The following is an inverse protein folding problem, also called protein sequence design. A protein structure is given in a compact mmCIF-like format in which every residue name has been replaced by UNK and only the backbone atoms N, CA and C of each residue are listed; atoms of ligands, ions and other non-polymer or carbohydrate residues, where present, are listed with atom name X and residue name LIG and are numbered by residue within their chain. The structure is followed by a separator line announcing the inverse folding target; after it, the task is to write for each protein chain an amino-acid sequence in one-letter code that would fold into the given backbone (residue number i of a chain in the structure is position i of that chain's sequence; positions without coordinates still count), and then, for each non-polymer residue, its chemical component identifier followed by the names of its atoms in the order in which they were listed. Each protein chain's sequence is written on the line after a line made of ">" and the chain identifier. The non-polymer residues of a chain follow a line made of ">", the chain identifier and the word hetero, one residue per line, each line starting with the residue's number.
data_IF_637092431358
#
_entry.id   IF_637092431358
#
_cell.length_a   1.000
_cell.length_b   1.000
_cell.length_c   1.000
_cell.angle_alpha   90.00
_cell.angle_beta   90.00
_cell.angle_gamma   90.00
#
_symmetry.space_group_name_H-M   'P 1'
#
loop_
_entity.id
_entity.type
_entity.pdbx_description
1 polymer ?
#
# COMPACT_ATOMS: atom_id res chain seq x y z
N UNK A 1 5.90 -7.19 -6.85
CA UNK A 1 6.16 -6.90 -8.29
C UNK A 1 5.61 -7.60 -9.46
N UNK A 2 5.16 -9.20 -9.98
CA UNK A 2 4.54 -9.52 -10.49
C UNK A 2 3.09 -9.14 -11.11
N UNK A 3 2.14 -9.35 -9.84
CA UNK A 3 0.98 -8.83 -10.20
C UNK A 3 0.56 -7.32 -10.46
N UNK A 4 1.74 -6.41 -9.57
CA UNK A 4 1.51 -5.01 -10.09
C UNK A 4 1.79 -4.79 -11.58
N UNK A 5 2.78 -5.95 -11.95
CA UNK A 5 2.97 -5.52 -13.54
C UNK A 5 1.26 -5.98 -14.27
N UNK A 6 0.74 -6.83 -13.79
CA UNK A 6 -0.57 -7.44 -14.45
C UNK A 6 -1.83 -6.29 -14.27
N UNK A 7 -1.56 -5.37 -13.10
CA UNK A 7 -1.94 -4.42 -13.33
C UNK A 7 -1.82 -3.50 -14.79
N UNK A 8 -0.71 -3.00 -14.65
CA UNK A 8 -0.16 -2.27 -15.66
C UNK A 8 -0.30 -2.82 -17.41
N UNK A 9 -0.45 -3.98 -17.15
CA UNK A 9 -0.93 -4.16 -18.01
C UNK A 9 -1.84 -3.85 -19.06
N UNK A 10 -2.85 -3.23 -18.04
CA UNK A 10 -4.28 -3.20 -18.73
C UNK A 10 -3.77 -1.64 -19.29
N UNK A 11 -3.34 -0.60 -19.09
CA UNK A 11 -2.78 0.17 -20.08
C UNK A 11 -1.89 -0.23 -21.17
N UNK A 12 -1.94 -1.50 -21.51
CA UNK A 12 -1.12 -2.17 -22.68
C UNK A 12 -2.45 -2.23 -23.59
N UNK A 13 -3.16 -2.53 -22.61
CA UNK A 13 -4.66 -2.90 -23.84
C UNK A 13 -5.54 -2.13 -24.28
N UNK A 14 -5.83 -1.38 -22.96
CA UNK A 14 -6.88 -0.36 -22.67
C UNK A 14 -6.30 1.25 -22.78
N UNK A 15 -7.03 2.02 -23.28
CA UNK A 15 -6.69 3.60 -23.65
C UNK A 15 -7.66 4.11 -21.96
N UNK A 16 -8.65 4.15 -22.05
CA UNK A 16 -9.57 3.88 -20.57
C UNK A 16 -9.99 3.19 -20.21
N UNK A 17 -10.93 3.06 -18.81
CA UNK A 17 -11.36 2.11 -18.55
C UNK A 17 -12.55 3.54 -17.53
N UNK A 18 -13.43 2.30 -17.02
CA UNK A 18 -14.58 3.04 -16.81
C UNK A 18 -14.35 3.78 -14.80
N UNK A 19 -15.03 5.05 -14.58
CA UNK A 19 -14.58 5.39 -13.63
C UNK A 19 -15.39 5.00 -12.51
N UNK A 20 -16.42 3.75 -12.49
CA UNK A 20 -16.87 3.15 -11.53
C UNK A 20 -15.75 1.83 -11.44
N UNK A 21 -15.26 1.40 -12.41
CA UNK A 21 -14.46 0.04 -11.89
C UNK A 21 -13.44 0.89 -11.25
N UNK A 22 -12.73 1.86 -11.65
CA UNK A 22 -11.12 1.98 -10.98
C UNK A 22 -11.89 2.45 -9.22
N UNK A 23 -12.61 3.04 -9.15
CA UNK A 23 -13.19 3.15 -7.64
C UNK A 23 -13.61 2.02 -6.96
N UNK A 24 -14.32 1.02 -7.35
CA UNK A 24 -14.43 -0.49 -7.47
C UNK A 24 -12.94 -0.85 -7.11
N UNK A 25 -12.10 -1.00 -7.69
CA UNK A 25 -10.64 -1.36 -7.47
C UNK A 25 -10.11 -0.94 -6.85
N UNK A 26 -9.91 0.20 -6.55
CA UNK A 26 -9.67 1.39 -5.23
C UNK A 26 -9.91 0.91 -3.70
N UNK A 27 -11.52 0.79 -3.85
CA UNK A 27 -12.18 0.23 -2.41
C UNK A 27 -11.98 -1.48 -2.52
N UNK A 28 -11.64 -2.24 -3.42
CA UNK A 28 -10.82 -3.35 -2.75
C UNK A 28 -9.73 -3.33 -2.37
N UNK A 29 -8.42 -3.05 -3.42
CA UNK A 29 -7.32 -2.63 -2.84
C UNK A 29 -7.03 -2.00 -1.10
N UNK A 30 -7.88 -1.28 -0.54
CA UNK A 30 -8.07 -0.41 0.40
C UNK A 30 -8.88 -1.78 1.71
N UNK A 31 -9.48 -2.65 1.16
CA UNK A 31 -10.07 -3.98 1.68
C UNK A 31 -8.98 -4.99 2.15
N UNK A 32 -8.20 -5.11 0.97
CA UNK A 32 -7.29 -6.22 0.92
C UNK A 32 -5.96 -5.52 2.22
N UNK A 33 -5.75 -4.26 1.89
CA UNK A 33 -4.77 -3.90 3.39
C UNK A 33 -5.08 -3.49 4.28
N UNK A 34 -6.17 -3.24 4.49
CA UNK A 34 -6.90 -3.31 5.83
C UNK A 34 -6.77 -4.40 6.85
N UNK A 35 -7.44 -5.65 5.98
CA UNK A 35 -7.53 -7.07 6.08
C UNK A 35 -5.59 -7.55 6.86
N UNK A 36 -4.70 -7.12 5.73
CA UNK A 36 -3.70 -7.61 5.59
C UNK A 36 -2.64 -7.01 6.73
N UNK A 37 -3.15 -5.45 7.33
CA UNK A 37 -2.67 -4.95 8.37
C UNK A 37 -2.80 -5.66 9.74
N UNK A 38 -4.09 -6.38 9.81
CA UNK A 38 -4.41 -6.87 10.94
C UNK A 38 -4.04 -8.31 11.35
N UNK A 39 -4.53 -8.99 10.69
CA UNK A 39 -3.96 -10.66 10.35
C UNK A 39 -2.63 -10.35 10.23
N UNK A 40 -2.12 -10.50 8.80
CA UNK A 40 -0.56 -10.58 8.28
C UNK A 40 0.41 -9.64 9.00
N UNK A 41 0.13 -8.77 9.92
CA UNK A 41 1.10 -8.05 10.76
C UNK A 41 0.57 -7.55 11.74
N UNK A 42 -0.54 -6.71 12.52
CA UNK A 42 -0.64 -6.81 13.77
C UNK A 42 -0.98 -7.66 14.54
N UNK A 43 -1.08 -8.71 14.45
CA UNK A 43 -1.80 -10.42 14.83
C UNK A 43 0.21 -10.64 14.92
N UNK A 44 0.43 -11.53 14.21
CA UNK A 44 1.97 -11.54 14.35
C UNK A 44 2.81 -11.09 15.55
N UNK A 45 2.90 -9.72 15.10
CA UNK A 45 3.45 -8.74 15.80
C UNK A 45 3.00 -9.06 17.33
N UNK A 46 1.73 -9.36 18.03
CA UNK A 46 1.23 -9.31 18.93
C UNK A 46 1.47 -10.74 19.72
N UNK A 47 2.02 -11.46 18.53
CA UNK A 47 2.05 -13.01 18.86
C UNK A 47 3.66 -12.96 19.01
N UNK A 48 4.37 -12.72 18.32
CA UNK A 48 5.67 -12.68 18.54
C UNK A 48 5.97 -11.62 19.64
N UNK A 49 5.47 -10.70 20.55
CA UNK A 49 5.81 -9.77 21.44
C UNK A 49 5.61 -10.70 22.40
N UNK A 50 4.86 -11.71 22.55
CA UNK A 50 3.91 -12.45 24.03
C UNK A 50 5.63 -13.33 24.20
N UNK A 51 6.93 -13.63 23.20
CA UNK A 51 7.54 -14.46 24.10
C UNK A 51 8.37 -13.67 25.01
N UNK A 52 8.79 -12.31 24.96
CA UNK A 52 9.29 -11.42 25.29
C UNK A 52 8.73 -10.49 26.93
N UNK A 53 7.40 -10.38 26.29
CA UNK A 53 6.80 -9.13 26.99
C UNK A 53 5.72 -10.01 27.78
N UNK A 54 5.10 -11.25 27.63
CA UNK A 54 3.84 -11.78 28.37
C UNK A 54 3.11 -10.83 28.01
N UNK A 55 2.40 -10.43 29.40
CA UNK A 55 1.30 -9.38 29.64
C UNK A 55 1.35 -8.15 28.60
N UNK A 56 2.30 -7.90 28.68
CA UNK A 56 2.61 -5.93 28.01
C UNK A 56 2.80 -6.46 26.41
N UNK A 57 2.53 -7.75 25.64
CA UNK A 57 2.79 -7.86 24.43
C UNK A 57 1.83 -7.00 23.42
N UNK A 58 1.05 -6.15 23.93
CA UNK A 58 0.44 -5.34 23.34
C UNK A 58 1.54 -4.15 22.98
N UNK A 59 2.11 -3.57 23.72
CA UNK A 59 2.99 -2.63 24.27
C UNK A 59 4.09 -2.49 22.77
N UNK A 60 4.91 -3.34 22.06
CA UNK A 60 5.59 -3.61 20.86
C UNK A 60 4.77 -3.13 20.14
N UNK A 61 3.91 -3.24 19.39
CA UNK A 61 2.31 -3.35 18.50
C UNK A 61 1.88 -2.18 18.83
N UNK A 62 1.57 -1.40 19.99
CA UNK A 62 1.36 0.03 19.71
C UNK A 62 2.15 0.89 19.65
N UNK A 63 3.26 0.67 20.04
CA UNK A 63 4.55 1.21 19.77
C UNK A 63 4.60 1.63 17.95
N UNK A 64 5.06 0.56 17.78
CA UNK A 64 5.34 0.32 15.90
C UNK A 64 4.17 0.79 15.47
N UNK A 65 2.89 0.34 15.57
CA UNK A 65 1.85 1.28 14.59
C UNK A 65 1.96 2.32 14.76
N UNK A 66 1.96 3.26 15.69
CA UNK A 66 1.68 4.37 16.30
C UNK A 66 2.85 5.12 15.16
N UNK A 67 4.09 4.41 15.32
CA UNK A 67 5.69 4.41 15.00
C UNK A 67 5.59 5.12 13.50
N UNK A 68 4.93 3.58 12.41
CA UNK A 68 4.40 3.81 11.32
C UNK A 68 3.75 4.60 10.65
N UNK A 69 2.17 4.98 11.29
CA UNK A 69 1.63 6.07 10.83
C UNK A 69 2.51 7.82 11.00
N UNK A 70 3.09 7.88 11.80
CA UNK A 70 3.79 8.69 12.26
C UNK A 70 5.06 9.25 11.11
N UNK A 71 5.17 8.14 10.89
CA UNK A 71 6.60 7.91 9.93
C UNK A 71 6.18 8.57 8.86
N UNK A 72 5.05 7.92 8.03
CA UNK A 72 4.38 8.53 6.74
C UNK A 72 3.24 9.95 6.68
N UNK A 73 3.30 10.34 8.42
CA UNK A 73 2.51 11.53 8.18
C UNK A 73 3.70 12.73 8.30
N UNK A 74 4.75 12.15 8.74
CA UNK A 74 6.08 13.18 8.74
C UNK A 74 6.57 13.05 7.11
N UNK A 75 6.45 11.89 6.27
CA UNK A 75 7.04 12.02 4.90
C UNK A 75 5.92 12.80 4.26
N UNK A 76 4.44 12.71 4.45
CA UNK A 76 3.88 13.28 3.86
C UNK A 76 3.73 14.96 3.71
N UNK A 77 4.43 15.47 5.11
CA UNK A 77 4.12 16.57 5.22
C UNK A 77 6.06 17.14 5.18
N UNK A 78 6.81 16.55 4.41
CA UNK A 78 7.68 16.66 4.05
C UNK A 78 7.91 16.98 2.25
N UNK A 79 6.84 16.39 2.17
CA UNK A 79 6.72 16.13 0.55
C UNK A 79 5.17 16.75 0.49
N UNK A 80 5.07 18.20 0.86
CA UNK A 80 3.75 18.54 1.04
C UNK A 80 3.24 18.86 -0.45
N UNK A 81 2.13 18.53 -1.07
CA UNK A 81 1.19 18.23 -2.54
C UNK A 81 1.13 16.72 -2.65
N UNK A 82 1.07 16.36 -2.36
CA UNK A 82 0.83 14.50 -2.38
C UNK A 82 -0.85 14.84 -2.58
N UNK A 83 -1.62 15.11 -2.12
CA UNK A 83 -2.68 15.23 -1.53
C UNK A 83 -3.50 15.81 -3.08
N UNK A 84 -3.57 15.13 -3.75
CA UNK A 84 -4.16 15.48 -4.94
C UNK A 84 -6.04 15.94 -4.68
N UNK A 85 -6.42 16.66 -3.66
CA UNK A 85 -7.99 17.17 -3.55
C UNK A 85 -8.07 17.84 -4.70
N UNK A 86 -9.06 17.74 -5.47
CA UNK A 86 -9.80 17.89 -6.72
C UNK A 86 -9.95 19.81 -6.27
N UNK A 87 -10.32 20.15 -4.60
CA UNK A 87 -9.99 21.66 -4.17
C UNK A 87 -8.87 22.26 -4.34
N UNK A 88 -7.74 22.07 -4.49
CA UNK A 88 -6.28 22.47 -4.61
C UNK A 88 -6.23 22.91 -6.22
N UNK A 89 -7.25 21.81 -7.44
CA UNK A 89 -6.49 22.21 -8.43
C UNK A 89 -7.83 23.30 -9.30
N UNK A 90 -8.66 23.24 -8.42
CA UNK A 90 -10.15 24.41 -8.74
C UNK A 90 -8.97 25.68 -8.47
N UNK A 91 -8.54 25.88 -7.64
CA UNK A 91 -7.84 27.01 -6.49
C UNK A 91 -6.92 27.31 -7.53
N UNK A 92 -5.75 26.50 -8.17
CA UNK A 92 -5.15 26.60 -8.97
C UNK A 92 -4.96 27.28 -10.14
N UNK A 93 -6.11 26.84 -10.55
CA UNK A 93 -6.27 27.47 -12.12
C UNK A 93 -6.76 29.21 -12.13
N UNK A 94 -7.25 29.56 -10.47
CA UNK A 94 -7.19 30.83 -10.28
C UNK A 94 -6.13 31.96 -10.10
N UNK A 95 -4.84 31.63 -9.85
CA UNK A 95 -3.86 32.03 -9.93
C UNK A 95 -2.96 32.38 -11.39
N UNK A 96 -2.15 33.92 -11.30
CA UNK A 96 -1.41 33.51 -12.21
C UNK A 96 -0.34 32.90 -12.48
N UNK A 97 0.25 32.01 -13.73
CA UNK A 97 1.35 31.83 -14.28
C UNK A 97 2.54 32.05 -13.64
N UNK A 98 3.03 32.88 -12.65
CA UNK A 98 3.96 33.40 -12.62
C UNK A 98 4.81 33.17 -11.80
N UNK A 99 4.06 32.28 -10.64
CA UNK A 99 4.54 31.90 -9.44
C UNK A 99 4.10 30.43 -8.97
N UNK A 100 4.67 29.40 -9.56
CA UNK A 100 4.86 27.98 -8.45
C UNK A 100 6.00 26.96 -9.35
N UNK A 101 6.52 26.14 -8.72
CA UNK A 101 7.54 25.03 -9.13
C UNK A 101 6.37 24.06 -8.00
N UNK A 102 5.43 23.52 -8.72
CA UNK A 102 4.49 22.81 -8.99
C UNK A 102 4.84 21.59 -9.65
N UNK A 103 4.81 20.69 -8.69
CA UNK A 103 4.91 19.26 -9.46
C UNK A 103 3.98 19.05 -10.62
N UNK A 104 4.14 17.99 -11.14
CA UNK A 104 2.89 17.68 -12.70
C UNK A 104 1.88 16.45 -12.18
N UNK A 105 0.83 16.50 -12.24
CA UNK A 105 -0.10 15.82 -11.69
C UNK A 105 0.35 14.09 -11.61
N UNK A 106 0.97 13.75 -12.98
CA UNK A 106 1.68 12.80 -13.11
C UNK A 106 2.74 12.66 -12.30
N UNK A 107 3.67 13.45 -11.78
CA UNK A 107 4.73 13.30 -10.69
C UNK A 107 4.11 13.27 -9.40
N UNK A 108 3.12 14.06 -8.92
CA UNK A 108 2.23 13.42 -7.55
C UNK A 108 1.52 12.20 -7.59
N UNK A 109 1.08 11.66 -8.93
CA UNK A 109 0.47 10.61 -8.53
C UNK A 109 1.68 9.43 -8.44
N UNK A 110 2.66 9.82 -9.55
CA UNK A 110 3.45 8.95 -9.59
C UNK A 110 4.56 8.90 -7.92
N UNK A 111 4.52 9.96 -6.98
CA UNK A 111 5.10 10.04 -5.36
C UNK A 111 4.29 9.40 -4.70
N UNK A 112 3.26 9.50 -5.12
CA UNK A 112 2.06 9.12 -3.45
C UNK A 112 1.94 7.94 -3.73
N UNK A 113 2.19 7.07 -5.10
CA UNK A 113 2.27 5.83 -5.39
C UNK A 113 3.46 5.13 -4.70
N UNK A 114 4.33 5.56 -4.93
CA UNK A 114 5.51 5.12 -4.78
C UNK A 114 5.81 5.44 -3.39
N UNK A 115 5.51 6.42 -2.44
CA UNK A 115 5.46 6.20 -1.15
C UNK A 115 4.68 4.88 -0.43
N UNK A 116 3.60 4.77 -1.04
CA UNK A 116 2.44 3.77 -0.44
C UNK A 116 3.23 2.29 -0.99
N UNK A 117 4.45 2.03 -2.09
CA UNK A 117 4.67 0.78 -2.59
C UNK A 117 5.71 0.34 -1.17
N UNK A 118 6.15 1.17 -0.64
CA UNK A 118 7.52 0.96 0.64
C UNK A 118 7.09 0.24 1.32
N UNK A 119 6.05 0.64 2.31
CA UNK A 119 5.18 -0.33 3.34
C UNK A 119 4.80 -1.35 3.05
N UNK A 120 4.29 -1.36 1.82
CA UNK A 120 4.18 -3.10 1.21
C UNK A 120 5.10 -3.87 1.24
N UNK A 121 6.52 -3.19 0.23
CA UNK A 121 7.67 -3.79 0.16
C UNK A 121 8.18 -4.67 2.06
N UNK A 122 8.49 -3.52 2.74
CA UNK A 122 8.72 -3.45 3.89
C UNK A 122 8.21 -4.73 5.00
N UNK A 123 6.63 -5.04 4.48
CA UNK A 123 5.88 -6.08 5.38
C UNK A 123 6.22 -7.16 4.35
N UNK A 124 6.58 -7.45 2.80
CA UNK A 124 6.85 -8.54 2.22
C UNK A 124 8.21 -9.01 3.04
N UNK A 125 8.86 -8.16 3.29
CA UNK A 125 10.75 -7.92 3.83
C UNK A 125 10.59 -8.85 5.18
N UNK A 126 9.77 -8.09 5.94
CA UNK A 126 9.76 -8.83 7.34
C UNK A 126 8.70 -9.66 7.27
N UNK A 127 7.61 -10.13 6.79
CA UNK A 127 7.00 -11.38 7.06
C UNK A 127 8.30 -12.57 6.49
N UNK A 128 9.10 -12.39 4.70
CA UNK A 128 10.02 -13.69 4.96
C UNK A 128 11.13 -13.37 5.56
N UNK A 129 11.59 -12.11 6.53
CA UNK A 129 12.55 -12.37 7.35
C UNK A 129 12.54 -13.14 8.35
N UNK A 130 11.13 -13.23 9.03
CA UNK A 130 10.76 -13.92 9.67
C UNK A 130 10.85 -15.40 9.94
N UNK A 131 11.08 -15.82 8.72
CA UNK A 131 11.37 -17.57 8.58
C UNK A 131 12.75 -17.60 8.98
N UNK A 132 13.88 -16.29 9.16
CA UNK A 132 15.32 -16.56 9.62
C UNK A 132 15.22 -16.91 11.10
N UNK A 133 14.59 -16.92 11.64
CA UNK A 133 14.17 -17.05 13.01
C UNK A 133 13.18 -18.40 13.51
N UNK A 134 11.97 -18.32 12.59
CA UNK A 134 11.40 -19.32 12.57
C UNK A 134 11.02 -19.78 10.88
N UNK A 135 11.54 -20.76 10.62
CA UNK A 135 11.03 -21.50 9.36
C UNK A 135 9.73 -22.43 9.39
N UNK A 136 8.63 -22.16 10.30
CA UNK A 136 7.69 -23.08 10.61
C UNK A 136 6.75 -23.34 8.94
N UNK A 137 6.80 -23.89 8.54
CA UNK A 137 5.73 -24.12 7.61
C UNK A 137 4.56 -23.29 7.68
N UNK A 138 3.76 -23.04 8.78
CA UNK A 138 2.95 -21.83 9.55
C UNK A 138 3.19 -20.50 9.04
N UNK A 139 4.72 -20.28 9.24
CA UNK A 139 5.56 -18.37 9.00
C UNK A 139 5.45 -18.49 7.73
N UNK A 140 5.56 -19.64 7.28
CA UNK A 140 6.14 -19.36 5.40
C UNK A 140 4.62 -19.57 4.32
N UNK A 141 3.99 -19.83 5.08
CA UNK A 141 2.23 -20.00 4.66
C UNK A 141 1.67 -18.81 4.74
N UNK A 142 2.16 -18.20 6.01
CA UNK A 142 1.71 -16.78 6.12
C UNK A 142 1.82 -15.57 5.35
N UNK A 143 3.27 -15.66 5.12
CA UNK A 143 4.24 -14.81 4.18
C UNK A 143 3.56 -14.88 3.05
N UNK A 144 3.27 -16.24 2.30
CA UNK A 144 2.80 -15.94 0.99
C UNK A 144 1.28 -15.69 1.01
N UNK A 145 0.81 -15.86 2.19
CA UNK A 145 -0.72 -15.19 1.83
C UNK A 145 -0.64 -13.60 2.08
N UNK A 146 0.19 -13.00 2.73
CA UNK A 146 0.68 -11.69 2.38
C UNK A 146 0.99 -11.45 1.12
N UNK A 147 1.98 -12.46 0.44
CA UNK A 147 2.25 -11.72 -0.49
C UNK A 147 1.42 -11.63 -1.90
N UNK A 148 0.18 -12.58 -1.62
CA UNK A 148 -1.06 -12.87 -2.89
C UNK A 148 -1.42 -11.60 -2.39
N UNK A 149 -1.83 -11.45 -1.13
CA UNK A 149 -3.14 -10.12 -0.34
C UNK A 149 -2.17 -9.64 -1.46
N UNK A 150 -0.84 -8.77 -0.96
CA UNK A 150 -0.74 -7.63 -1.54
C UNK A 150 -0.06 -7.91 -3.63
N UNK A 151 -0.29 -8.66 -3.57
CA UNK A 151 -0.03 -9.16 -4.79
C UNK A 151 -1.46 -8.86 -5.65
N UNK A 152 -2.65 -9.08 -5.33
CA UNK A 152 -4.21 -8.81 -5.76
C UNK A 152 -4.47 -7.38 -5.76
N UNK A 153 -4.03 -6.48 -4.61
CA UNK A 153 -4.57 -5.21 -4.43
C UNK A 153 -3.93 -4.43 -5.64
N UNK A 154 -2.09 -4.64 -5.84
CA UNK A 154 -1.20 -4.33 -6.46
C UNK A 154 -1.82 -3.89 -8.03
N UNK A 155 -2.68 -4.88 -8.26
CA UNK A 155 -3.86 -5.06 -9.87
C UNK A 155 -4.51 -3.63 -9.80
N UNK A 156 -5.44 -2.89 -9.11
CA UNK A 156 -6.01 -2.06 -8.85
C UNK A 156 -4.81 -0.85 -9.28
N UNK A 157 -4.19 -0.79 -8.21
CA UNK A 157 -3.31 0.41 -7.78
C UNK A 157 -2.45 0.82 -9.10
N UNK A 158 -1.85 -0.32 -9.87
CA UNK A 158 -0.94 -0.35 -10.85
C UNK A 158 -1.69 0.35 -12.31
N UNK A 159 -3.42 -0.05 -12.77
CA UNK A 159 -4.04 0.26 -13.22
C UNK A 159 -4.73 1.46 -12.69
N UNK A 160 -4.68 2.32 -11.48
CA UNK A 160 -4.95 3.22 -11.24
C UNK A 160 -3.67 4.41 -11.72
N UNK A 161 -2.66 4.35 -11.63
CA UNK A 161 -1.55 5.44 -12.09
C UNK A 161 -1.32 5.33 -13.30
N UNK A 162 -2.02 4.05 -14.25
CA UNK A 162 -1.14 3.83 -15.63
C UNK A 162 -2.00 4.24 -16.73
N UNK A 163 -3.73 4.00 -16.39
CA UNK A 163 -4.76 4.25 -17.17
C UNK A 163 -4.83 6.04 -16.86
N UNK A 164 -4.92 7.16 -15.91
CA UNK A 164 -5.01 8.19 -16.20
C UNK A 164 -3.44 8.86 -17.05
N UNK A 165 -2.63 8.50 -16.65
CA UNK A 165 -1.03 8.50 -17.82
C UNK A 165 -1.37 8.09 -19.04
N UNK A 166 -1.81 7.38 -19.27
CA UNK A 166 -2.51 6.92 -20.48
C UNK A 166 -3.45 7.59 -21.26
N UNK A 167 -4.05 8.35 -20.67
CA UNK A 167 -5.88 9.14 -20.83
C UNK A 167 -5.14 10.38 -21.22
N UNK A 168 -4.52 10.96 -20.46
CA UNK A 168 -3.75 12.53 -20.68
C UNK A 168 -2.46 12.00 -21.64
N UNK A 169 -2.59 11.41 -22.35
CA UNK A 169 -1.92 11.79 -23.96
C UNK A 169 -0.77 10.78 -24.64
N UNK A 170 0.14 10.40 -23.25
CA UNK A 170 1.35 9.61 -22.89
C UNK A 170 1.16 8.03 -23.77
N UNK A 171 1.94 7.77 -24.47
CA UNK A 171 2.15 6.38 -24.70
C UNK A 171 2.40 5.46 -24.03
N UNK A 172 1.92 3.99 -24.39
CA UNK A 172 1.88 2.57 -23.81
C UNK A 172 2.87 2.32 -22.96
N UNK A 173 4.18 2.74 -23.73
CA UNK A 173 5.06 1.88 -23.01
C UNK A 173 5.64 3.37 -22.21
N UNK A 174 5.14 4.42 -22.38
CA UNK A 174 5.46 5.49 -21.18
C UNK A 174 4.76 5.24 -19.76
N UNK A 175 3.71 5.19 -20.08
CA UNK A 175 2.20 4.84 -19.20
C UNK A 175 3.25 3.33 -18.12
N UNK A 176 2.98 2.38 -19.08
CA UNK A 176 3.49 0.97 -18.65
C UNK A 176 5.32 1.11 -17.54
N UNK A 177 6.15 2.07 -18.20
CA UNK A 177 7.57 2.50 -17.75
C UNK A 177 6.99 3.33 -16.38
N UNK A 178 6.58 4.22 -16.45
CA UNK A 178 6.26 4.78 -14.73
C UNK A 178 5.28 4.27 -13.46
N UNK A 179 4.61 3.33 -14.45
CA UNK A 179 3.66 2.67 -13.21
C UNK A 179 4.95 1.61 -13.12
N UNK A 180 5.93 0.62 -13.75
CA UNK A 180 6.68 0.08 -13.19
C UNK A 180 7.56 0.72 -12.02
N UNK A 181 7.99 2.03 -12.60
CA UNK A 181 8.85 2.31 -11.82
C UNK A 181 8.41 3.02 -10.46
N UNK A 182 7.51 3.21 -10.50
CA UNK A 182 6.53 3.79 -8.99
C UNK A 182 6.43 2.70 -8.04
N UNK A 183 6.98 0.97 -8.36
CA UNK A 183 6.59 0.20 -7.78
C UNK A 183 8.22 -0.57 -7.25
N UNK A 184 9.29 0.14 -7.53
CA UNK A 184 10.84 -0.02 -7.56
C UNK A 184 11.24 0.09 -5.96
N UNK A 185 10.56 0.60 -5.41
CA UNK A 185 10.80 0.69 -3.55
C UNK A 185 10.45 -0.34 -3.12
N UNK A 186 9.20 -1.39 -3.79
CA UNK A 186 9.16 -2.63 -2.92
C UNK A 186 9.95 -3.68 -2.90
N UNK A 187 10.71 -3.90 -3.29
CA UNK A 187 12.18 -5.01 -3.56
C UNK A 187 13.07 -4.27 -2.97
N UNK A 188 13.06 -2.76 -2.61
CA UNK A 188 14.05 -1.61 -1.72
C UNK A 188 13.39 -2.13 0.25
N UNK A 189 12.61 -1.61 0.28
CA UNK A 189 11.46 -2.25 1.70
C UNK A 189 11.58 -3.74 1.88
N UNK A 190 11.56 -4.21 1.00
CA UNK A 190 11.53 -5.71 1.05
C UNK A 190 13.06 -6.32 1.40
N UNK A 191 13.77 -6.15 0.98
CA UNK A 191 15.50 -6.42 1.51
C UNK A 191 15.39 -5.47 2.94
N UNK A 192 15.28 -4.03 3.15
CA UNK A 192 15.20 -3.65 4.11
C UNK A 192 14.65 -3.82 5.09
N UNK A 193 13.31 -4.58 5.23
CA UNK A 193 12.70 -5.32 5.97
C UNK A 193 13.34 -6.58 6.68
N UNK A 194 13.52 -7.38 5.77
CA UNK A 194 14.42 -8.73 5.80
C UNK A 194 15.60 -8.53 6.80
N UNK A 195 16.42 -7.60 6.08
CA UNK A 195 17.91 -7.53 7.04
C UNK A 195 17.32 -6.90 8.54
N UNK A 196 16.52 -6.29 8.43
CA UNK A 196 16.17 -5.44 10.12
C UNK A 196 15.62 -6.86 11.04
N UNK A 197 14.83 -7.65 10.58
CA UNK A 197 14.40 -9.41 11.54
C UNK A 197 15.89 -9.60 11.95
N UNK A 198 16.36 -10.05 10.59
CA UNK A 198 17.36 -11.15 10.42
C UNK A 198 18.98 -10.45 11.50
N UNK A 199 19.02 -9.09 11.67
CA UNK A 199 19.68 -8.83 12.19
C UNK A 199 19.29 -8.67 13.78
N UNK A 200 18.10 -8.20 14.16
CA UNK A 200 17.66 -8.43 15.37
C UNK A 200 16.12 -8.63 15.59
N UNK A 201 16.06 -9.92 16.29
CA UNK A 201 14.55 -10.53 16.37
C UNK A 201 13.80 -9.93 17.29
N UNK A 202 14.19 -9.08 18.20
CA UNK A 202 13.76 -8.27 19.11
C UNK A 202 12.52 -6.77 18.69
N UNK A 203 13.74 -6.51 17.37
CA UNK A 203 12.50 -5.51 16.44
C UNK A 203 11.49 -6.15 16.03
N UNK A 204 10.82 -7.20 15.67
CA UNK A 204 10.36 -8.02 14.84
C UNK A 204 8.91 -7.53 15.45
N UNK A 205 8.14 -7.22 16.36
CA UNK A 205 7.07 -7.30 17.08
C UNK A 205 7.11 -5.55 16.77
N UNK A 206 7.73 -5.02 16.83
CA UNK A 206 7.68 -2.92 16.67
C UNK A 206 8.41 -3.02 14.66
N UNK A 207 8.68 -3.53 13.84
CA UNK A 207 8.69 -3.96 12.53
C UNK A 207 7.36 -3.95 11.98
N UNK A 208 6.80 -5.53 12.50
CA UNK A 208 5.91 -5.40 11.85
C UNK A 208 4.35 -4.53 11.96
N UNK A 209 4.25 -4.11 13.39
CA UNK A 209 3.50 -3.29 13.22
C UNK A 209 3.87 -1.96 12.80
N UNK A 210 4.59 -1.56 12.57
CA UNK A 210 5.45 -0.22 12.11
C UNK A 210 4.64 -0.25 10.56
N UNK A 211 5.43 -1.55 9.94
CA UNK A 211 4.62 -1.60 8.65
C UNK A 211 2.64 -1.71 8.63
N UNK A 212 2.27 -2.22 9.64
CA UNK A 212 0.65 -2.27 9.50
C UNK A 212 0.41 -0.66 9.81
N UNK A 213 1.06 -0.20 10.97
CA UNK A 213 0.43 1.47 11.05
C UNK A 213 0.42 2.23 9.72
N UNK A 214 1.62 2.06 9.16
CA UNK A 214 1.97 2.86 7.99
C UNK A 214 0.99 2.09 7.17
N UNK A 215 0.89 0.89 6.90
CA UNK A 215 -0.22 0.88 5.76
C UNK A 215 -1.68 1.30 5.70
N UNK A 216 -2.09 1.40 6.96
CA UNK A 216 -3.62 2.34 7.48
C UNK A 216 -3.29 3.38 7.72
N UNK A 217 -2.40 4.26 7.86
CA UNK A 217 -2.26 5.57 7.19
C UNK A 217 -2.65 5.74 5.76
N UNK A 218 -2.20 5.11 4.98
CA UNK A 218 -2.60 5.55 3.83
C UNK A 218 -3.31 4.99 3.24
N UNK A 219 -4.23 4.04 3.59
CA UNK A 219 -5.47 3.75 3.21
C UNK A 219 -6.32 4.07 3.60
N UNK A 220 -6.40 5.08 4.95
CA UNK A 220 -7.06 5.89 5.54
C UNK A 220 -7.09 7.55 4.78
N UNK A 221 -5.93 8.18 4.64
CA UNK A 221 -5.35 9.35 4.00
C UNK A 221 -5.78 9.12 2.56
N UNK A 222 -5.85 7.96 1.57
CA UNK A 222 -5.88 8.05 -0.03
C UNK A 222 -6.05 7.40 -0.04
N UNK A 223 -6.60 5.86 -0.15
CA UNK A 223 -7.57 5.18 -0.99
C UNK A 223 -8.51 5.21 -0.41
N UNK A 224 -9.68 5.55 0.69
CA UNK A 224 -10.69 5.57 0.53
C UNK A 224 -11.18 6.64 0.30
N UNK A 225 -10.33 7.90 0.73
CA UNK A 225 -11.03 9.03 0.25
C UNK A 225 -10.93 9.43 -1.53
N UNK A 226 -9.49 8.53 -2.43
CA UNK A 226 -9.98 8.58 -3.43
C UNK A 226 -10.91 7.46 -4.66
N UNK A 227 -11.44 5.96 -3.89
CA UNK A 227 -12.66 5.30 -4.15
C UNK A 227 -13.78 6.18 -3.97
N UNK A 228 -14.24 7.47 -3.46
CA UNK A 228 -15.58 7.93 -2.86
C UNK A 228 -15.68 9.04 -3.66
N UNK A 229 -14.58 9.67 -4.79
CA UNK A 229 -14.15 10.73 -5.28
C UNK A 229 -15.60 11.25 -6.48
N UNK A 230 -16.18 10.42 -6.96
CA UNK A 230 -16.77 10.50 -8.11
C UNK A 230 -18.39 10.02 -8.02
N UNK A 231 -18.80 9.75 -7.04
CA UNK A 231 -20.03 9.28 -6.76
C UNK A 231 -20.50 8.14 -6.46
N UNK A 232 -19.53 7.03 -6.46
CA UNK A 232 -19.36 5.76 -6.77
C UNK A 232 -19.12 5.23 -5.25
N UNK A 233 -19.84 5.84 -4.35
CA UNK A 233 -19.62 5.47 -2.64
C UNK A 233 -19.69 4.11 -2.71
N UNK A 234 -21.21 3.73 -2.91
CA UNK A 234 -21.80 2.18 -2.52
C UNK A 234 -21.11 1.18 -2.79
N UNK A 235 -21.01 1.28 -4.32
CA UNK A 235 -19.79 0.24 -5.26
C UNK A 235 -18.36 -0.08 -4.68
N UNK A 236 -17.97 1.34 -4.24
CA UNK A 236 -16.67 1.23 -3.73
C UNK A 236 -16.18 1.10 -2.57
N UNK A 237 -17.53 0.83 -1.65
CA UNK A 237 -17.50 0.45 -0.02
C UNK A 237 -17.89 -1.10 -0.53
N UNK A 238 -18.88 -1.84 -1.17
CA UNK A 238 -18.64 -3.28 -1.61
C UNK A 238 -17.30 -3.75 -1.97
N UNK A 239 -16.54 -2.78 -3.02
CA UNK A 239 -15.39 -3.38 -3.26
C UNK A 239 -14.63 -3.62 -1.93
N UNK A 240 -14.87 -2.68 -0.86
CA UNK A 240 -13.81 -2.82 0.08
C UNK A 240 -14.01 -4.12 0.67
N UNK A 241 -15.47 -4.35 1.18
CA UNK A 241 -15.90 -5.57 1.93
C UNK A 241 -15.57 -6.67 1.28
N UNK A 242 -15.59 -6.39 -0.06
CA UNK A 242 -14.84 -8.03 -1.15
C UNK A 242 -13.43 -8.21 -0.90
N UNK A 243 -12.90 -7.38 -0.71
CA UNK A 243 -11.38 -7.30 -0.65
C UNK A 243 -11.12 -7.81 0.73
N UNK A 244 -11.33 -6.75 1.70
CA UNK A 244 -11.85 -7.57 2.89
C UNK A 244 -11.69 -8.76 3.38
N UNK A 245 -12.76 -9.30 3.12
CA UNK A 245 -13.06 -10.79 3.53
C UNK A 245 -12.40 -11.61 2.86
N UNK A 246 -11.79 -11.13 1.29
CA UNK A 246 -11.36 -12.15 0.35
C UNK A 246 -9.71 -12.42 1.20
N UNK A 247 -8.95 -11.21 1.70
CA UNK A 247 -7.88 -11.26 2.17
C UNK A 247 -8.05 -11.83 3.75
N UNK A 248 -8.95 -11.68 4.28
CA UNK A 248 -9.05 -12.35 5.64
C UNK A 248 -9.27 -13.87 5.55
N UNK A 249 -10.03 -14.38 4.14
CA UNK A 249 -10.10 -15.49 3.71
C UNK A 249 -8.69 -16.39 3.35
N UNK A 250 -8.06 -15.76 2.74
CA UNK A 250 -6.31 -16.15 2.29
C UNK A 250 -5.47 -16.02 3.53
N UNK A 251 -5.35 -15.12 4.53
CA UNK A 251 -4.63 -14.97 5.43
C UNK A 251 -5.21 -16.48 6.63
N UNK A 252 -6.80 -16.59 7.03
CA UNK A 252 -7.09 -17.59 8.33
C UNK A 252 -7.07 -18.61 7.29
N UNK A 253 -6.99 -18.93 5.97
CA UNK A 253 -7.14 -20.43 5.48
C UNK A 253 -5.60 -21.03 5.39
N UNK A 254 -5.01 -19.83 4.56
CA UNK A 254 -3.53 -20.39 4.90
C UNK A 254 -2.35 -20.38 5.97
N UNK A 255 -2.64 -19.77 6.64
CA UNK A 255 -2.01 -19.99 8.16
C UNK A 255 -1.92 -18.23 8.99
#
# INVERSE_FOLDING_TARGET
>A
MGLYHCGLCGCLFFKTVSRKLLDIMMGFAAGVMIAASFWSLLQPSIEYAKSNYEVWSWMPAALGFLLGGFFLRFIDAVVPHLHLSKKDVSEAESLPEHSRNKLSKTALLFLAITIHNFPEGLAVGVAFGALSSNSSPEVFIGAVGLVLGIGLQNVPEGAALSIPIRTDGESRLKAFYWGSMSAIVEPIGAVLGAYAVMVMTAILPYALSFAAGAMIFVVVEELIPDSQTNGNTDVATLGLMVGFVLMMVLDVALG
#
